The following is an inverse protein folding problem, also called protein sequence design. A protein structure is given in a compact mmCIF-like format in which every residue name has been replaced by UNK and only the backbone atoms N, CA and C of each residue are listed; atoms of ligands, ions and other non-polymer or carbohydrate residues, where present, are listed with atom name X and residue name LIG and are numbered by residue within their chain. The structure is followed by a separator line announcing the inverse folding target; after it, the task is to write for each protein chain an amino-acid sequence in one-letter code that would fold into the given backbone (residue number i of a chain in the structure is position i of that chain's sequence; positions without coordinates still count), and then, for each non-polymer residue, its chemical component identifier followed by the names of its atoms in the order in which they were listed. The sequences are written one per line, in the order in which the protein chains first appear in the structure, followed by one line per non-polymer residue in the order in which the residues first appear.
data_IF_452476079970
#
_entry.id   IF_452476079970
#
_cell.length_a   1.000
_cell.length_b   1.000
_cell.length_c   1.000
_cell.angle_alpha   90.00
_cell.angle_beta   90.00
_cell.angle_gamma   90.00
#
_symmetry.space_group_name_H-M   'P 1'
#
loop_
_entity.id
_entity.type
_entity.pdbx_description
1 polymer ?
#
# COMPACT_ATOMS: atom_id res chain seq x y z
N UNK A 1 14.60 -10.72 -17.68
CA UNK A 1 14.84 -11.16 -16.78
C UNK A 1 13.55 -11.41 -16.09
N UNK A 2 13.00 -12.55 -15.15
CA UNK A 2 11.94 -12.69 -14.32
C UNK A 2 12.33 -12.57 -12.98
N UNK A 3 10.92 -12.31 -12.52
CA UNK A 3 10.94 -11.55 -10.65
C UNK A 3 11.49 -12.04 -10.23
N UNK A 4 12.63 -11.83 -9.53
CA UNK A 4 12.89 -12.45 -8.46
C UNK A 4 14.65 -13.17 -8.80
N UNK A 5 15.02 -12.94 -9.81
CA UNK A 5 16.51 -12.96 -10.66
C UNK A 5 17.12 -12.09 -9.71
N UNK A 6 18.62 -12.32 -9.61
CA UNK A 6 19.77 -11.52 -9.13
C UNK A 6 19.63 -10.58 -10.06
N UNK A 7 19.97 -9.32 -9.35
CA UNK A 7 20.26 -7.86 -10.21
C UNK A 7 21.46 -8.07 -11.58
N UNK A 8 20.68 -7.86 -12.52
CA UNK A 8 22.51 -7.80 -14.10
C UNK A 8 23.86 -7.17 -13.17
N UNK A 9 24.44 -8.12 -13.80
CA UNK A 9 26.26 -7.69 -13.29
C UNK A 9 26.63 -6.04 -13.84
N UNK A 10 25.80 -5.37 -14.71
CA UNK A 10 26.16 -4.00 -14.90
C UNK A 10 25.58 -3.27 -13.96
N UNK A 11 24.88 -3.50 -13.31
CA UNK A 11 23.84 -2.52 -12.12
C UNK A 11 24.90 -3.20 -10.66
N UNK A 12 24.81 -4.76 -10.38
CA UNK A 12 25.88 -4.75 -9.50
C UNK A 12 27.49 -4.39 -9.64
N UNK A 13 27.83 -4.22 -10.83
CA UNK A 13 29.08 -3.66 -10.76
C UNK A 13 29.41 -2.12 -10.32
N UNK A 14 27.98 -1.18 -9.89
CA UNK A 14 28.54 -0.16 -9.68
C UNK A 14 28.00 0.19 -8.04
N UNK A 15 27.86 -1.23 -7.80
CA UNK A 15 27.48 -1.13 -6.39
C UNK A 15 28.39 -1.39 -5.11
N UNK A 16 28.78 -0.87 -3.88
CA UNK A 16 29.91 -0.23 -3.12
C UNK A 16 29.65 -1.48 -1.92
N UNK A 17 30.56 -2.00 -1.62
CA UNK A 17 30.36 -3.09 0.17
C UNK A 17 29.99 -1.79 1.12
N UNK A 18 29.25 -1.85 2.35
CA UNK A 18 29.79 -0.55 3.12
C UNK A 18 28.97 0.69 2.35
N UNK A 19 28.31 0.80 1.06
CA UNK A 19 27.14 2.15 0.92
C UNK A 19 25.56 2.14 1.90
N UNK A 20 25.71 0.79 3.06
CA UNK A 20 24.35 0.97 3.35
C UNK A 20 22.92 0.84 3.16
N UNK A 21 23.01 0.67 1.66
CA UNK A 21 21.58 0.16 0.55
C UNK A 21 21.87 -1.33 0.24
N UNK A 22 20.88 -1.94 -0.67
CA UNK A 22 20.90 -3.25 -0.85
C UNK A 22 20.20 -2.70 -2.65
N UNK A 23 20.72 -2.92 -3.46
CA UNK A 23 19.94 -2.88 -4.81
C UNK A 23 19.68 -4.21 -5.54
N UNK A 24 18.42 -4.21 -5.81
CA UNK A 24 17.62 -4.99 -6.49
C UNK A 24 17.03 -4.60 -8.15
N UNK A 25 17.32 -5.10 -8.74
CA UNK A 25 16.31 -5.31 -9.93
C UNK A 25 15.22 -5.89 -10.36
N UNK A 26 13.74 -5.08 -10.41
CA UNK A 26 12.65 -6.08 -10.30
C UNK A 26 12.23 -5.59 -12.11
N UNK A 27 11.36 -6.95 -12.67
CA UNK A 27 11.03 -6.19 -13.60
C UNK A 27 9.28 -6.37 -13.59
N UNK A 28 8.39 -5.25 -13.64
CA UNK A 28 6.93 -5.49 -14.05
C UNK A 28 6.67 -6.17 -15.04
N UNK A 29 5.69 -7.36 -14.91
CA UNK A 29 5.75 -8.34 -15.56
C UNK A 29 4.46 -7.25 -16.64
N UNK A 30 4.40 -7.71 -18.09
CA UNK A 30 3.68 -7.03 -18.94
C UNK A 30 1.97 -6.56 -18.71
N UNK A 31 1.92 -7.00 -17.43
CA UNK A 31 0.44 -6.85 -16.80
C UNK A 31 -0.28 -5.54 -16.62
N UNK A 32 -1.20 -4.74 -17.48
CA UNK A 32 -1.26 -3.45 -17.07
C UNK A 32 -1.49 -2.98 -15.97
N UNK A 33 -1.03 -2.19 -15.68
CA UNK A 33 -1.18 -1.36 -13.80
C UNK A 33 -2.85 -1.31 -13.86
N UNK A 34 -3.85 -1.82 -12.84
CA UNK A 34 -5.49 -1.94 -12.78
C UNK A 34 -5.07 -0.49 -11.65
N UNK A 35 -5.54 0.58 -12.03
CA UNK A 35 -6.08 1.33 -11.35
C UNK A 35 -7.29 0.97 -10.26
N UNK A 36 -7.44 1.02 -9.35
CA UNK A 36 -8.55 1.09 -8.28
C UNK A 36 -9.20 2.38 -8.70
N UNK A 37 -11.03 2.30 -9.18
CA UNK A 37 -11.80 3.52 -8.83
C UNK A 37 -11.59 3.91 -7.37
N UNK A 38 -12.26 5.18 -7.05
CA UNK A 38 -11.80 5.84 -5.40
C UNK A 38 -12.82 5.56 -5.02
N UNK A 39 -14.16 5.05 -5.58
CA UNK A 39 -15.28 4.24 -4.23
C UNK A 39 -14.25 3.07 -3.51
N UNK A 40 -13.42 1.92 -4.60
CA UNK A 40 -13.30 1.11 -4.35
C UNK A 40 -12.38 0.97 -3.52
N UNK A 41 -11.48 2.07 -3.69
CA UNK A 41 -10.02 2.95 -2.69
C UNK A 41 -10.36 2.90 -1.11
N UNK A 42 -11.77 3.64 -1.44
CA UNK A 42 -12.47 4.37 -0.16
C UNK A 42 -12.67 2.95 0.58
N UNK A 43 -13.44 1.90 0.13
CA UNK A 43 -14.18 0.56 0.43
C UNK A 43 -12.87 -0.07 1.30
N UNK A 44 -12.09 -0.01 0.82
CA UNK A 44 -10.55 -0.96 1.20
C UNK A 44 -10.09 -0.20 2.22
N UNK A 45 -10.12 1.21 2.49
CA UNK A 45 -9.56 2.11 3.39
C UNK A 45 -10.27 2.04 4.52
N UNK A 46 -11.32 1.82 4.43
CA UNK A 46 -12.51 1.28 5.60
C UNK A 46 -12.08 -0.23 6.26
N UNK A 47 -12.36 -0.91 5.08
CA UNK A 47 -12.10 -2.57 5.63
C UNK A 47 -10.93 -2.46 6.39
N UNK A 48 -9.59 -2.11 5.71
CA UNK A 48 -8.72 -2.29 6.68
C UNK A 48 -8.77 -1.44 7.67
N UNK A 49 -9.22 -0.03 7.81
CA UNK A 49 -9.08 0.63 9.00
C UNK A 49 -10.00 0.13 9.85
N UNK A 50 -11.15 -0.98 9.71
CA UNK A 50 -11.59 -1.36 10.66
C UNK A 50 -11.44 -2.76 11.22
N UNK A 51 -10.81 -3.42 10.53
CA UNK A 51 -9.95 -4.29 10.63
C UNK A 51 -8.81 -4.87 11.62
N UNK A 52 -8.35 -3.44 11.59
CA UNK A 52 -7.16 -2.81 12.25
C UNK A 52 -7.47 -2.24 13.60
N UNK A 53 -8.71 -1.99 13.80
CA UNK A 53 -9.33 -1.22 14.86
C UNK A 53 -9.53 -2.59 15.72
N UNK A 54 -10.51 -3.52 15.23
CA UNK A 54 -10.76 -5.06 15.68
C UNK A 54 -9.92 -5.51 16.44
N UNK A 55 -8.77 -5.78 15.46
CA UNK A 55 -7.51 -6.59 15.95
C UNK A 55 -6.75 -5.69 17.64
N UNK A 56 -6.76 -4.14 17.42
CA UNK A 56 -5.81 -3.76 18.55
C UNK A 56 -6.80 -3.30 19.83
N UNK A 57 -8.36 -3.24 19.61
CA UNK A 57 -8.99 -2.12 20.19
C UNK A 57 -10.65 -3.02 20.46
N UNK A 58 -10.32 -4.12 20.60
CA UNK A 58 -11.80 -4.69 20.01
C UNK A 58 -13.15 -4.52 21.24
N UNK A 59 -13.01 -3.78 22.29
CA UNK A 59 -14.01 -3.40 23.20
C UNK A 59 -14.36 -2.05 22.74
N UNK A 60 -13.25 -1.13 22.22
CA UNK A 60 -14.28 -0.13 22.09
C UNK A 60 -14.09 -0.09 20.59
N UNK A 61 -14.52 -0.48 19.40
CA UNK A 61 -14.11 -1.36 18.10
C UNK A 61 -15.06 -0.01 17.37
N UNK A 62 -16.04 -0.23 17.56
CA UNK A 62 -17.48 0.92 16.66
C UNK A 62 -17.43 2.19 17.41
N UNK A 63 -16.91 2.18 18.37
CA UNK A 63 -16.88 4.18 19.08
C UNK A 63 -15.82 4.19 18.09
N UNK A 64 -14.61 3.66 18.11
CA UNK A 64 -12.92 4.44 17.42
C UNK A 64 -13.49 4.38 15.84
N UNK A 65 -13.91 3.23 15.39
CA UNK A 65 -14.69 3.26 13.98
C UNK A 65 -15.23 4.64 13.71
N UNK A 66 -16.39 4.79 14.10
CA UNK A 66 -17.02 5.85 14.10
C UNK A 66 -16.08 7.28 14.50
N UNK A 67 -15.83 7.31 15.42
CA UNK A 67 -14.62 8.47 15.46
C UNK A 67 -13.63 8.75 14.14
N UNK A 68 -13.14 7.86 13.95
CA UNK A 68 -12.36 7.96 12.95
C UNK A 68 -12.78 8.37 11.37
N UNK A 69 -13.88 7.66 11.13
CA UNK A 69 -14.96 8.13 9.92
C UNK A 69 -15.24 9.36 9.74
N UNK A 70 -15.82 9.97 11.28
CA UNK A 70 -16.41 11.11 11.19
C UNK A 70 -15.14 12.28 11.34
N UNK A 71 -14.16 12.14 11.92
CA UNK A 71 -12.87 12.97 11.97
C UNK A 71 -11.80 12.83 10.52
N UNK A 72 -12.18 12.26 9.72
CA UNK A 72 -11.58 11.91 8.35
C UNK A 72 -12.69 11.92 7.22
N UNK A 73 -13.74 12.37 6.97
CA UNK A 73 -14.45 11.49 5.81
C UNK A 73 -13.97 12.14 4.80
N UNK A 74 -13.24 13.01 3.88
CA UNK A 74 -12.50 13.12 2.61
C UNK A 74 -11.58 12.10 2.44
N UNK A 75 -11.24 11.19 3.74
CA UNK A 75 -10.16 10.15 3.16
C UNK A 75 -10.80 9.12 3.12
N UNK A 76 -11.89 9.00 3.49
CA UNK A 76 -12.97 7.41 3.27
C UNK A 76 -14.03 7.06 2.57
N UNK A 77 -14.27 8.66 1.99
CA UNK A 77 -15.37 8.87 1.11
C UNK A 77 -15.51 8.60 -0.65
N UNK A 78 -13.94 8.19 -0.67
CA UNK A 78 -14.02 8.44 -2.19
C UNK A 78 -13.78 9.34 -2.89
N UNK A 79 -12.57 10.29 -3.34
CA UNK A 79 -12.86 11.71 -3.72
C UNK A 79 -13.47 11.67 -5.23
N UNK A 80 -14.82 11.67 -5.78
CA UNK A 80 -15.46 11.78 -6.70
C UNK A 80 -15.30 13.42 -6.97
N UNK A 81 -13.55 13.48 -7.96
CA UNK A 81 -13.42 14.72 -8.15
C UNK A 81 -12.72 14.12 -9.41
N UNK A 82 -13.13 13.90 -10.61
CA UNK A 82 -12.53 13.80 -11.57
C UNK A 82 -13.30 14.03 -12.70
#
# INVERSE_FOLDING_TARGET
MEAGQAAPEEVMSRWVAGSGYAVCVDFLGQKQIQRWSDERKAAVRRRNMQARIHRVAPLFADELIERELAARPEYFNGKSAR
#
